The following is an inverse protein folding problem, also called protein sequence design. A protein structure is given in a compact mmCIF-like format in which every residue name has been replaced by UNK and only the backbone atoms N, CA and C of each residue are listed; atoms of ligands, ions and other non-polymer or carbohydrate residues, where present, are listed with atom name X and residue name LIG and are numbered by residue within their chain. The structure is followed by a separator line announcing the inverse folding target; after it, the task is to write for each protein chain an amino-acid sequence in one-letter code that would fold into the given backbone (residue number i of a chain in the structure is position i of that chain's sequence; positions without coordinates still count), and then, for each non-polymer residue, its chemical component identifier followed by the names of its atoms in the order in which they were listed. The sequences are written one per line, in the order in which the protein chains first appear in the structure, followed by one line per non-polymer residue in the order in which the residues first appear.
data_IF_277576601586
#
_entry.id   IF_277576601586
#
_cell.length_a   1.000
_cell.length_b   1.000
_cell.length_c   1.000
_cell.angle_alpha   90.00
_cell.angle_beta   90.00
_cell.angle_gamma   90.00
#
_symmetry.space_group_name_H-M   'P 1'
#
loop_
_entity.id
_entity.type
_entity.pdbx_description
1 polymer ?
#
# COMPACT_ATOMS: atom_id res chain seq x y z
N UNK A 1 26.22 38.11 -26.67
CA UNK A 1 25.83 37.67 -25.36
C UNK A 1 27.35 37.28 -24.93
N UNK A 2 28.18 37.65 -23.81
CA UNK A 2 29.08 36.85 -23.36
C UNK A 2 28.68 35.54 -22.60
N UNK A 3 29.83 34.63 -23.03
CA UNK A 3 30.28 33.79 -21.99
C UNK A 3 30.30 33.39 -20.76
N UNK A 4 30.65 35.00 -20.42
CA UNK A 4 30.55 35.13 -18.41
C UNK A 4 28.95 34.86 -18.65
N UNK A 5 28.14 35.67 -18.69
CA UNK A 5 26.36 35.52 -18.48
C UNK A 5 25.50 33.61 -18.58
N UNK A 6 26.65 33.24 -19.65
CA UNK A 6 26.31 31.91 -20.24
C UNK A 6 26.50 30.55 -18.37
N UNK A 7 27.98 31.16 -17.85
CA UNK A 7 28.19 30.63 -16.96
C UNK A 7 27.88 30.84 -15.68
N UNK A 8 27.43 31.92 -15.49
CA UNK A 8 26.69 32.56 -14.31
C UNK A 8 25.16 31.74 -14.12
N UNK A 9 24.91 31.56 -15.41
CA UNK A 9 23.06 30.89 -15.15
C UNK A 9 23.85 29.46 -14.99
N UNK A 10 24.33 29.04 -15.26
CA UNK A 10 24.49 27.39 -15.31
C UNK A 10 25.06 27.51 -13.70
N UNK A 11 26.01 28.07 -13.10
CA UNK A 11 26.49 28.01 -12.21
C UNK A 11 24.76 27.94 -10.54
N UNK A 12 24.15 29.47 -11.13
CA UNK A 12 23.28 29.42 -10.37
C UNK A 12 22.13 28.25 -10.38
N UNK A 13 22.12 27.63 -11.93
CA UNK A 13 21.08 26.75 -12.19
C UNK A 13 22.10 25.02 -11.26
N UNK A 14 22.97 24.87 -11.23
CA UNK A 14 23.49 23.80 -10.64
C UNK A 14 23.52 24.13 -8.76
N UNK A 15 23.46 25.33 -8.73
CA UNK A 15 23.63 25.90 -6.98
C UNK A 15 21.80 25.41 -6.23
N UNK A 16 20.59 25.84 -7.39
CA UNK A 16 19.46 25.84 -7.57
C UNK A 16 19.28 23.92 -6.90
N UNK A 17 19.55 23.25 -8.01
CA UNK A 17 19.15 21.79 -8.35
C UNK A 17 20.12 20.92 -6.82
N UNK A 18 21.11 21.47 -6.56
CA UNK A 18 21.83 20.94 -5.39
C UNK A 18 21.01 21.68 -4.41
N UNK A 19 20.65 22.89 -3.93
CA UNK A 19 19.96 22.85 -2.74
C UNK A 19 18.57 21.96 -3.05
N UNK A 20 17.63 22.07 -4.00
CA UNK A 20 16.74 21.48 -4.28
C UNK A 20 16.70 20.07 -3.99
N UNK A 21 18.28 19.45 -3.83
CA UNK A 21 18.15 18.38 -3.57
C UNK A 21 18.61 17.69 -2.40
N UNK A 22 19.04 18.81 -1.63
CA UNK A 22 19.44 18.45 -0.52
C UNK A 22 17.84 18.62 0.44
N UNK A 23 17.23 19.66 -0.08
CA UNK A 23 15.65 19.99 0.64
C UNK A 23 14.80 18.64 0.50
N UNK A 24 14.88 18.18 -0.82
CA UNK A 24 14.01 16.41 -0.85
C UNK A 24 14.70 15.28 -0.09
N UNK A 25 15.99 15.21 -0.14
CA UNK A 25 16.68 14.46 0.87
C UNK A 25 16.37 14.74 2.33
N UNK A 26 16.44 15.59 2.50
CA UNK A 26 15.49 16.13 4.14
C UNK A 26 14.30 15.91 4.47
N UNK A 27 13.73 16.01 3.51
CA UNK A 27 12.28 15.54 3.57
C UNK A 27 11.81 14.03 3.23
N UNK A 28 13.29 13.43 2.48
CA UNK A 28 12.53 12.04 2.70
C UNK A 28 13.07 11.48 3.80
N UNK A 29 13.93 11.93 4.16
CA UNK A 29 14.44 11.57 5.67
C UNK A 29 13.52 12.20 6.99
N UNK A 30 12.82 12.80 6.66
CA UNK A 30 12.03 13.13 7.94
C UNK A 30 10.59 12.54 7.78
N UNK A 31 10.22 12.02 6.16
CA UNK A 31 8.89 10.63 5.94
C UNK A 31 9.78 9.45 6.19
N UNK A 32 10.62 9.27 6.50
CA UNK A 32 11.38 7.68 6.25
C UNK A 32 11.13 7.95 8.12
N UNK A 33 11.47 8.77 8.95
CA UNK A 33 11.02 8.76 10.55
C UNK A 33 9.53 8.78 10.82
N UNK A 34 8.82 9.44 10.08
CA UNK A 34 7.48 9.44 10.36
C UNK A 34 6.88 8.07 10.27
N UNK A 35 7.65 7.36 8.86
CA UNK A 35 7.44 6.01 8.96
C UNK A 35 7.33 5.12 10.12
N UNK A 36 8.72 5.15 10.53
CA UNK A 36 9.19 4.64 11.29
C UNK A 36 8.06 4.64 12.65
N UNK A 37 8.09 5.66 13.54
CA UNK A 37 7.37 5.93 14.40
C UNK A 37 5.97 5.30 13.76
N UNK A 38 5.07 5.48 13.12
CA UNK A 38 3.85 4.77 12.82
C UNK A 38 3.66 3.57 12.67
N UNK A 39 4.92 3.01 12.04
CA UNK A 39 4.67 1.37 11.95
C UNK A 39 4.93 0.64 13.67
N UNK A 40 5.88 1.54 14.28
CA UNK A 40 5.80 1.06 15.67
C UNK A 40 4.73 1.39 16.59
N UNK A 41 3.95 2.62 16.27
CA UNK A 41 2.87 3.07 17.06
C UNK A 41 1.43 1.31 16.62
N UNK A 42 1.33 1.47 15.11
CA UNK A 42 0.41 0.54 14.75
C UNK A 42 0.64 -1.05 15.13
N UNK A 43 2.09 -1.20 15.06
CA UNK A 43 2.20 -2.71 15.76
C UNK A 43 2.30 -2.72 17.31
N UNK A 44 1.99 -1.75 18.06
CA UNK A 44 1.71 -1.96 19.35
C UNK A 44 0.37 -1.32 19.59
N UNK A 45 -0.44 -1.08 18.76
CA UNK A 45 -1.78 -0.95 18.64
C UNK A 45 -2.48 -2.33 18.47
N UNK A 46 -1.68 -2.71 17.68
CA UNK A 46 -2.01 -4.18 16.82
C UNK A 46 -1.92 -5.33 17.74
N UNK A 47 -0.54 -5.52 18.37
CA UNK A 47 -0.56 -6.60 19.60
C UNK A 47 -1.14 -6.60 20.45
N UNK A 48 -1.51 -5.23 20.85
CA UNK A 48 -2.94 -4.66 22.15
C UNK A 48 -3.79 -5.50 22.02
N UNK A 49 -4.47 -4.87 20.36
CA UNK A 49 -5.93 -5.01 20.20
C UNK A 49 -5.72 -6.85 19.71
N UNK A 50 -4.89 -7.14 19.07
CA UNK A 50 -5.02 -8.88 19.27
C UNK A 50 -5.23 -9.18 20.24
N UNK A 51 -4.16 -8.89 21.58
CA UNK A 51 -4.60 -9.12 23.30
C UNK A 51 -6.18 -9.32 23.55
N UNK A 52 -6.50 -8.13 22.95
CA UNK A 52 -8.06 -7.36 23.53
C UNK A 52 -9.29 -8.21 22.95
N UNK A 53 -8.75 -8.76 21.48
CA UNK A 53 -9.85 -8.99 20.39
C UNK A 53 -10.07 -10.95 20.70
N UNK A 54 -10.06 -11.57 21.67
CA UNK A 54 -9.74 -12.72 21.34
C UNK A 54 -11.17 -13.20 20.37
N UNK A 55 -10.91 -14.16 19.42
CA UNK A 55 -12.03 -15.05 18.85
C UNK A 55 -13.11 -14.14 17.78
N UNK A 56 -13.26 -12.59 17.73
CA UNK A 56 -14.12 -11.90 16.81
C UNK A 56 -13.09 -11.83 15.82
N UNK A 57 -13.32 -12.65 14.89
CA UNK A 57 -13.18 -12.49 13.38
C UNK A 57 -13.49 -11.18 12.52
N UNK A 58 -14.63 -10.73 12.99
CA UNK A 58 -15.73 -9.72 12.28
C UNK A 58 -15.00 -8.25 12.84
N UNK A 59 -14.37 -8.53 14.44
CA UNK A 59 -13.87 -7.22 14.42
C UNK A 59 -12.78 -7.29 13.72
N UNK A 60 -11.58 -7.91 13.98
CA UNK A 60 -10.07 -8.31 13.25
C UNK A 60 -10.60 -7.71 12.02
N UNK A 61 -11.69 -7.84 11.32
CA UNK A 61 -12.00 -7.42 9.86
C UNK A 61 -11.68 -5.97 9.70
N UNK A 62 -13.10 -5.48 10.60
CA UNK A 62 -13.16 -4.41 10.57
C UNK A 62 -11.98 -2.88 10.57
N UNK A 63 -11.18 -3.89 12.58
CA UNK A 63 -9.84 -2.80 12.60
C UNK A 63 -9.01 -3.45 11.26
N UNK A 64 -8.58 -4.17 10.12
CA UNK A 64 -7.63 -4.12 9.39
C UNK A 64 -8.35 -3.24 7.98
N UNK A 65 -9.08 -3.17 8.08
CA UNK A 65 -10.06 -2.10 7.14
C UNK A 65 -9.70 -0.30 7.21
N UNK A 66 -9.96 0.04 8.88
CA UNK A 66 -9.55 1.26 9.62
C UNK A 66 -7.72 1.28 9.32
N UNK A 67 -7.11 -0.08 9.79
CA UNK A 67 -5.81 0.44 9.22
C UNK A 67 -5.14 0.64 7.83
N UNK A 68 -6.00 -0.21 7.30
CA UNK A 68 -5.73 0.00 5.64
C UNK A 68 -6.13 2.16 5.70
N UNK A 69 -7.13 2.24 6.17
CA UNK A 69 -7.57 3.84 5.30
C UNK A 69 -6.38 4.57 6.02
N UNK A 70 -6.21 4.37 7.16
CA UNK A 70 -4.95 5.21 7.97
C UNK A 70 -3.79 5.05 7.47
N UNK A 71 -3.77 4.34 6.93
CA UNK A 71 -2.24 4.36 6.24
C UNK A 71 -2.66 5.07 4.65
N UNK A 72 -3.66 4.72 4.03
CA UNK A 72 -4.11 5.56 2.76
C UNK A 72 -4.02 6.94 3.03
N UNK A 73 -4.64 7.88 3.94
CA UNK A 73 -4.75 9.15 4.50
C UNK A 73 -3.12 9.90 4.81
N UNK A 74 -2.66 8.88 5.63
CA UNK A 74 -1.27 9.10 5.96
C UNK A 74 -0.61 9.35 4.53
N UNK A 75 -0.47 8.77 3.89
CA UNK A 75 0.26 8.64 2.25
C UNK A 75 0.07 10.01 1.41
N UNK A 76 -0.44 10.81 2.22
CA UNK A 76 -0.93 12.34 1.39
C UNK A 76 -2.22 12.46 0.09
N UNK A 77 -3.03 10.84 0.20
CA UNK A 77 -3.81 10.91 -0.51
C UNK A 77 -5.21 11.31 -0.20
N UNK A 78 -6.23 11.43 -0.89
CA UNK A 78 -7.46 12.10 -0.45
C UNK A 78 -8.48 11.10 -0.61
N UNK A 79 -8.93 11.05 0.13
CA UNK A 79 -10.65 9.90 0.32
C UNK A 79 -11.22 10.47 -1.00
N UNK A 80 -12.12 9.98 -1.97
CA UNK A 80 -12.84 10.25 -2.67
C UNK A 80 -12.48 11.35 -4.00
N UNK A 81 -11.27 10.79 -4.10
CA UNK A 81 -10.62 11.71 -4.61
C UNK A 81 -9.37 10.51 -5.61
N UNK A 82 -8.55 10.51 -4.85
CA UNK A 82 -7.37 9.55 -5.29
C UNK A 82 -7.70 7.65 -4.60
N UNK A 83 -8.28 7.77 -3.69
CA UNK A 83 -8.65 6.50 -3.00
C UNK A 83 -10.20 6.48 -3.15
N UNK A 84 -10.97 5.75 -3.37
CA UNK A 84 -12.37 4.79 -3.01
C UNK A 84 -12.64 3.58 -1.86
N UNK A 85 -13.30 3.65 -0.48
CA UNK A 85 -13.33 2.63 0.13
C UNK A 85 -14.72 1.72 -0.41
N UNK A 86 -14.31 0.76 -0.61
CA UNK A 86 -16.41 -0.24 -1.00
C UNK A 86 -16.69 -0.04 -2.26
N UNK A 87 -16.10 0.23 -3.44
CA UNK A 87 -16.35 0.80 -4.79
C UNK A 87 -16.68 -0.45 -5.26
N UNK A 88 -18.45 -0.44 -5.46
CA UNK A 88 -18.87 -1.76 -6.19
C UNK A 88 -18.77 -1.87 -7.67
N UNK A 89 -18.11 -2.98 -8.34
CA UNK A 89 -17.57 -3.18 -9.90
C UNK A 89 -18.88 -4.48 -10.14
N UNK A 90 -19.73 -4.29 -11.51
CA UNK A 90 -20.16 -5.62 -11.58
C UNK A 90 -19.31 -6.00 -12.94
N UNK A 91 -18.77 -7.45 -12.86
CA UNK A 91 -17.94 -8.11 -14.08
C UNK A 91 -19.49 -8.36 -15.04
N UNK A 92 -18.69 -8.66 -16.52
CA UNK A 92 -19.37 -9.50 -17.78
C UNK A 92 -20.59 -10.74 -17.17
N UNK A 93 -20.25 -11.74 -16.47
CA UNK A 93 -20.69 -12.33 -15.89
C UNK A 93 -21.92 -12.00 -14.92
N UNK A 94 -22.25 -10.23 -14.48
CA UNK A 94 -23.50 -9.86 -13.77
C UNK A 94 -22.88 -10.42 -12.14
N UNK A 95 -22.18 -10.36 -12.01
CA UNK A 95 -21.45 -10.67 -9.97
C UNK A 95 -20.93 -9.73 -9.72
N UNK A 96 -21.38 -8.74 -8.81
CA UNK A 96 -20.94 -7.49 -8.11
C UNK A 96 -19.59 -8.39 -7.63
N UNK A 97 -18.77 -7.23 -7.58
CA UNK A 97 -17.27 -7.40 -6.72
C UNK A 97 -17.15 -6.30 -5.84
N UNK A 98 -16.63 -6.25 -4.59
CA UNK A 98 -16.67 -5.26 -3.58
C UNK A 98 -15.21 -5.25 -3.27
N UNK A 99 -14.42 -4.60 -3.99
CA UNK A 99 -12.80 -4.66 -3.34
C UNK A 99 -12.77 -3.54 -1.96
N UNK A 100 -12.18 -3.79 -1.02
CA UNK A 100 -12.21 -2.98 0.18
C UNK A 100 -11.28 -1.71 -0.56
N UNK A 101 -10.76 -1.41 -1.13
CA UNK A 101 -9.91 -0.09 -1.70
C UNK A 101 -9.49 -0.07 -3.03
N UNK A 102 -9.89 1.31 -3.94
CA UNK A 102 -9.90 0.93 -5.08
C UNK A 102 -9.04 2.15 -5.08
N UNK A 103 -7.75 2.33 -5.91
CA UNK A 103 -6.90 3.59 -5.84
C UNK A 103 -6.77 4.06 -7.34
N UNK A 104 -7.26 4.98 -7.22
CA UNK A 104 -7.18 5.99 -8.71
C UNK A 104 -5.54 6.35 -8.95
N UNK A 105 -4.63 5.83 -10.19
CA UNK A 105 -3.23 6.51 -10.42
C UNK A 105 -3.41 6.93 -11.84
N UNK A 106 -2.27 8.03 -11.55
CA UNK A 106 -2.36 8.42 -13.33
C UNK A 106 -2.83 7.58 -14.34
N UNK A 107 -2.64 8.73 -15.44
CA UNK A 107 -3.10 8.00 -16.49
C UNK A 107 -4.77 7.68 -17.12
N UNK A 108 -5.21 7.30 -15.45
CA UNK A 108 -7.02 6.73 -15.81
C UNK A 108 -6.87 5.34 -14.85
N UNK A 109 -5.26 4.94 -14.63
CA UNK A 109 -5.60 4.10 -14.05
C UNK A 109 -5.81 3.14 -12.89
N UNK A 110 -5.86 2.25 -12.34
CA UNK A 110 -6.45 1.63 -11.10
C UNK A 110 -6.01 1.05 -10.42
N UNK A 111 -5.53 0.66 -9.32
CA UNK A 111 -5.14 -0.84 -8.07
C UNK A 111 -6.04 -0.63 -7.02
N UNK A 112 -6.56 -2.34 -6.85
CA UNK A 112 -6.77 -2.58 -5.71
C UNK A 112 -6.03 -2.87 -5.00
N UNK A 113 -6.90 -3.20 -3.75
CA UNK A 113 -6.02 -3.10 -2.23
C UNK A 113 -7.35 -4.09 -1.69
N UNK A 114 -6.65 -5.36 -1.49
CA UNK A 114 -7.72 -6.14 -0.30
C UNK A 114 -7.39 -6.36 0.96
N UNK A 115 -7.94 -6.39 1.97
CA UNK A 115 -7.40 -6.16 3.81
C UNK A 115 -7.72 -7.16 4.39
N UNK A 116 -8.09 -8.10 3.90
CA UNK A 116 -9.07 -9.50 4.23
C UNK A 116 -7.92 -10.63 4.76
N UNK A 117 -7.12 -10.57 5.87
CA UNK A 117 -6.71 -11.42 6.84
C UNK A 117 -7.32 -11.78 7.91
N UNK A 118 -7.20 -12.79 7.90
CA UNK A 118 -7.52 -13.62 9.54
C UNK A 118 -6.30 -13.55 10.55
N UNK A 119 -6.30 -13.01 11.87
CA UNK A 119 -5.74 -12.64 12.77
C UNK A 119 -5.60 -13.76 13.91
N UNK A 120 -6.09 -14.85 13.54
CA UNK A 120 -6.89 -15.38 14.63
C UNK A 120 -5.68 -16.09 14.94
N UNK A 121 -5.17 -17.49 14.03
CA UNK A 121 -4.10 -18.32 14.34
C UNK A 121 -2.99 -17.70 15.01
N UNK A 122 -2.63 -16.01 14.31
CA UNK A 122 -1.54 -15.54 14.96
C UNK A 122 -1.58 -14.93 16.20
N UNK A 123 -2.90 -14.90 17.00
CA UNK A 123 -3.28 -14.07 17.88
C UNK A 123 -2.92 -15.21 18.92
N UNK A 124 -3.51 -16.47 18.19
CA UNK A 124 -3.35 -17.66 19.45
C UNK A 124 -1.72 -18.28 19.10
N UNK A 125 -0.62 -18.01 18.34
CA UNK A 125 0.20 -18.48 18.51
C UNK A 125 1.30 -17.36 19.63
N UNK A 126 0.65 -15.91 19.48
CA UNK A 126 1.53 -14.90 20.65
C UNK A 126 1.47 -15.09 21.99
N UNK A 127 -0.01 -15.60 22.30
CA UNK A 127 -1.12 -16.32 23.28
C UNK A 127 -0.24 -17.90 24.26
N UNK A 128 0.29 -18.49 23.08
CA UNK A 128 0.61 -19.92 23.51
C UNK A 128 2.27 -19.98 24.13
N UNK A 129 2.13 -20.68 25.16
CA UNK A 129 3.28 -20.80 25.98
C UNK A 129 4.05 -22.23 25.65
N UNK A 130 2.85 -22.86 25.42
CA UNK A 130 3.25 -24.28 24.43
C UNK A 130 3.64 -24.25 23.06
N UNK A 131 5.14 -25.35 23.09
CA UNK A 131 5.91 -25.24 21.91
C UNK A 131 5.36 -25.75 21.01
N UNK A 132 4.23 -27.22 20.91
CA UNK A 132 3.53 -28.01 20.00
C UNK A 132 2.26 -27.08 19.54
N UNK A 133 1.44 -26.52 19.93
CA UNK A 133 0.37 -25.88 20.09
C UNK A 133 0.98 -24.46 19.37
N UNK A 134 1.96 -23.87 19.25
CA UNK A 134 2.34 -22.49 18.73
C UNK A 134 2.87 -23.06 17.76
N UNK A 135 3.51 -24.42 17.38
CA UNK A 135 3.80 -24.42 15.93
C UNK A 135 2.95 -25.08 15.07
N UNK A 136 1.82 -25.26 16.07
CA UNK A 136 0.42 -25.89 15.40
C UNK A 136 -0.39 -24.76 14.69
N UNK A 137 -0.56 -23.42 15.46
CA UNK A 137 -0.59 -22.33 15.65
C UNK A 137 -0.30 -21.28 14.14
N UNK A 138 1.06 -21.04 14.28
CA UNK A 138 2.07 -21.19 13.47
C UNK A 138 1.57 -21.90 11.99
N UNK A 139 1.29 -23.22 11.66
CA UNK A 139 1.19 -23.29 10.23
C UNK A 139 -0.28 -23.14 9.98
N UNK A 140 -0.91 -22.87 10.93
CA UNK A 140 -2.56 -22.45 10.55
C UNK A 140 -3.04 -21.31 9.85
N UNK A 141 -1.87 -20.16 10.81
CA UNK A 141 -1.44 -18.68 10.18
C UNK A 141 -0.76 -18.69 8.55
N UNK A 142 0.30 -19.50 8.75
CA UNK A 142 0.52 -19.51 6.93
C UNK A 142 -0.55 -19.62 6.54
N UNK A 143 -1.11 -21.16 5.92
CA UNK A 143 -2.16 -22.20 5.97
C UNK A 143 -3.64 -20.38 5.71
N UNK A 144 -3.79 -20.17 6.15
CA UNK A 144 -4.95 -18.78 6.37
C UNK A 144 -4.37 -18.04 5.53
N UNK A 145 -2.99 -17.48 5.54
CA UNK A 145 -2.25 -16.22 4.51
C UNK A 145 -2.46 -17.02 2.90
N UNK A 146 -2.08 -17.93 2.89
CA UNK A 146 -2.40 -19.04 1.98
C UNK A 146 -3.51 -19.16 1.18
N UNK A 147 -4.85 -19.34 1.44
CA UNK A 147 -6.13 -19.28 1.22
C UNK A 147 -6.16 -18.13 1.43
N UNK A 148 -5.96 -16.56 1.70
CA UNK A 148 -6.41 -15.72 1.05
C UNK A 148 -5.56 -15.05 0.04
N UNK A 149 -4.60 -15.68 -0.15
CA UNK A 149 -4.13 -15.81 -1.36
C UNK A 149 -4.76 -16.60 -2.71
N UNK A 150 -5.05 -17.61 -2.64
CA UNK A 150 -5.88 -18.27 -3.71
C UNK A 150 -7.68 -17.74 -3.95
N UNK A 151 -7.98 -17.12 -2.43
CA UNK A 151 -9.27 -16.58 -2.69
C UNK A 151 -9.27 -15.15 -3.62
N UNK A 152 -8.36 -14.51 -3.21
CA UNK A 152 -8.29 -12.83 -4.05
C UNK A 152 -7.55 -13.55 -5.30
N UNK A 153 -6.93 -14.46 -5.65
CA UNK A 153 -6.30 -14.93 -7.44
C UNK A 153 -7.63 -15.24 -7.80
N UNK A 154 -8.98 -15.89 -7.04
CA UNK A 154 -10.06 -16.48 -8.09
C UNK A 154 -10.95 -15.65 -7.78
N UNK A 155 -11.15 -14.01 -7.35
CA UNK A 155 -11.59 -12.87 -7.72
C UNK A 155 -11.61 -12.48 -8.85
N UNK A 156 -10.68 -12.93 -9.95
CA UNK A 156 -9.99 -12.13 -11.15
C UNK A 156 -10.23 -10.38 -11.08
N UNK A 157 -10.15 -9.87 -10.66
CA UNK A 157 -10.01 -8.18 -10.54
C UNK A 157 -9.89 -7.73 -11.51
N UNK A 158 -8.81 -8.16 -12.58
CA UNK A 158 -8.57 -8.16 -13.89
C UNK A 158 -9.02 -8.29 -15.07
N UNK A 159 -10.21 -8.71 -14.60
CA UNK A 159 -10.88 -8.92 -15.71
C UNK A 159 -12.28 -7.90 -15.45
N UNK A 160 -12.38 -6.99 -14.85
CA UNK A 160 -13.34 -5.91 -14.81
C UNK A 160 -13.01 -4.53 -15.99
N UNK A 161 -14.31 -4.53 -16.56
CA UNK A 161 -14.54 -3.93 -17.50
C UNK A 161 -14.28 -2.97 -16.99
N UNK A 162 -13.62 -1.62 -18.25
CA UNK A 162 -13.09 -0.59 -17.68
C UNK A 162 -11.98 -0.16 -16.79
N UNK A 163 -11.50 -0.95 -16.39
CA UNK A 163 -10.67 -0.56 -14.85
C UNK A 163 -9.12 -0.85 -15.98
N UNK A 164 -8.81 0.17 -16.92
CA UNK A 164 -6.83 0.26 -16.60
C UNK A 164 -6.44 0.08 -15.22
N UNK A 165 -6.04 -1.43 -14.94
CA UNK A 165 -5.84 -1.78 -13.78
C UNK A 165 -3.80 -2.51 -14.01
N UNK A 166 -2.54 -2.16 -13.22
CA UNK A 166 -2.19 -2.52 -13.09
C UNK A 166 -2.40 -4.42 -12.81
N UNK A 167 -0.95 -5.02 -13.30
CA UNK A 167 -1.65 -7.06 -13.68
C UNK A 167 -1.40 -7.41 -12.35
N UNK A 168 -1.57 -6.70 -10.94
CA UNK A 168 -1.43 -7.13 -9.88
C UNK A 168 -2.46 -6.41 -9.05
N UNK A 169 -2.33 -6.80 -7.36
CA UNK A 169 -3.74 -6.73 -6.64
C UNK A 169 -2.68 -6.77 -5.47
N UNK A 170 -3.21 -5.77 -4.78
CA UNK A 170 -2.62 -5.25 -3.30
C UNK A 170 -2.88 -6.64 -2.30
N UNK A 171 -2.49 -7.56 -1.72
CA UNK A 171 -3.25 -8.12 -0.45
C UNK A 171 -2.10 -7.61 0.95
N UNK A 172 -3.31 -6.75 1.51
CA UNK A 172 -2.55 -5.91 2.89
C UNK A 172 -3.52 -6.84 4.27
N UNK A 173 -1.64 -7.01 4.64
CA UNK A 173 -1.64 -7.62 5.80
C UNK A 173 -1.23 -5.93 6.98
N UNK A 174 -2.39 -6.52 8.21
CA UNK A 174 -2.40 -4.86 8.98
C UNK A 174 -1.29 -5.12 10.02
N UNK A 175 -0.91 -6.06 10.47
CA UNK A 175 0.11 -6.76 11.22
C UNK A 175 1.59 -6.54 10.47
N UNK A 176 2.49 -6.67 10.66
CA UNK A 176 3.56 -6.40 9.79
C UNK A 176 4.61 -8.05 10.78
N UNK A 177 4.46 -7.77 11.93
CA UNK A 177 5.41 -9.16 12.41
C UNK A 177 4.24 -10.19 11.93
N UNK A 178 2.95 -10.13 12.31
CA UNK A 178 2.69 -11.69 11.76
C UNK A 178 2.83 -12.62 9.92
N UNK A 179 3.26 -11.35 9.69
CA UNK A 179 3.46 -11.42 8.26
C UNK A 179 4.69 -11.67 7.87
N UNK A 180 5.70 -11.13 9.03
CA UNK A 180 7.33 -11.53 9.11
C UNK A 180 7.36 -12.79 9.61
N UNK A 181 6.49 -13.31 10.30
CA UNK A 181 6.67 -14.87 11.11
C UNK A 181 6.04 -15.70 10.19
N UNK A 182 5.16 -15.32 9.28
CA UNK A 182 4.65 -16.39 8.44
C UNK A 182 5.77 -16.46 6.97
N UNK A 183 6.96 -15.67 6.40
CA UNK A 183 7.29 -15.50 5.54
C UNK A 183 8.57 -16.41 5.98
N UNK A 184 9.25 -16.32 7.75
CA UNK A 184 10.14 -16.81 7.91
C UNK A 184 10.03 -17.97 8.47
N UNK A 185 8.51 -18.46 8.19
CA UNK A 185 8.14 -20.19 8.10
C UNK A 185 8.14 -20.64 6.92
N UNK A 186 7.59 -20.02 6.18
CA UNK A 186 7.52 -20.34 4.72
C UNK A 186 7.64 -18.97 3.61
N UNK A 187 8.85 -19.50 2.81
CA UNK A 187 9.59 -18.28 2.49
C UNK A 187 8.90 -18.05 0.59
N UNK A 188 8.11 -19.54 0.17
CA UNK A 188 8.00 -19.54 -0.76
C UNK A 188 6.34 -18.57 -0.92
N UNK A 189 5.58 -18.21 0.33
CA UNK A 189 4.40 -17.78 0.36
C UNK A 189 4.33 -16.36 -0.63
N UNK A 190 5.53 -15.49 -0.63
CA UNK A 190 5.64 -14.64 -1.04
C UNK A 190 5.76 -14.32 -2.73
N UNK A 191 6.71 -15.05 -2.99
CA UNK A 191 6.74 -16.21 -4.62
C UNK A 191 4.78 -16.68 -5.22
N UNK A 192 4.61 -17.51 -4.05
CA UNK A 192 3.65 -17.94 -4.92
C UNK A 192 2.59 -16.78 -5.00
N UNK A 193 2.19 -15.96 -4.22
CA UNK A 193 1.68 -15.16 -4.03
C UNK A 193 2.06 -13.87 -5.37
N UNK A 194 2.80 -13.80 -6.11
CA UNK A 194 3.27 -13.19 -6.94
C UNK A 194 3.31 -13.67 -8.02
N UNK A 195 3.44 -14.66 -8.47
CA UNK A 195 3.05 -15.94 -9.33
C UNK A 195 1.43 -15.81 -9.86
N UNK A 196 0.84 -15.27 -8.99
CA UNK A 196 -0.72 -15.22 -9.10
C UNK A 196 -1.60 -13.51 -9.11
N UNK A 197 -0.40 -13.21 -9.06
CA UNK A 197 -0.39 -11.31 -9.67
C UNK A 197 -0.69 -10.99 -8.63
N UNK A 198 -0.38 -11.18 -7.10
CA UNK A 198 -0.93 -10.86 -5.59
C UNK A 198 0.54 -10.37 -5.08
N UNK A 199 -0.05 -8.75 -4.46
CA UNK A 199 1.63 -8.54 -3.92
C UNK A 199 1.45 -8.34 -2.62
N UNK A 200 1.92 -8.90 -2.02
CA UNK A 200 1.50 -8.87 0.03
C UNK A 200 2.32 -7.62 0.24
N UNK A 201 1.44 -6.43 0.73
CA UNK A 201 2.41 -5.75 1.39
C UNK A 201 1.51 -5.08 3.22
N UNK A 202 2.75 -4.69 3.82
CA UNK A 202 2.29 -4.37 4.89
C UNK A 202 2.29 -2.60 5.36
N UNK A 203 1.52 -1.99 6.62
CA UNK A 203 1.35 -0.62 6.57
C UNK A 203 2.59 0.19 5.77
N UNK A 204 4.33 -0.67 6.52
CA UNK A 204 5.51 0.23 5.97
C UNK A 204 5.52 -0.01 4.52
N UNK A 205 5.37 -0.86 4.09
CA UNK A 205 5.52 -1.45 2.25
C UNK A 205 4.50 -0.38 1.34
N UNK A 206 3.20 -0.58 2.06
CA UNK A 206 1.61 -0.04 1.47
C UNK A 206 2.34 1.52 1.64
N UNK A 207 2.53 1.99 2.79
CA UNK A 207 3.01 3.42 2.46
C UNK A 207 3.82 3.75 1.83
N UNK A 208 5.09 3.04 1.91
CA UNK A 208 6.58 3.49 0.67
C UNK A 208 5.89 3.65 -0.77
N UNK A 209 4.80 2.84 -1.00
CA UNK A 209 4.54 2.15 -2.51
C UNK A 209 3.26 3.65 -2.78
N UNK A 210 2.45 3.70 -1.98
CA UNK A 210 1.61 5.02 -1.82
C UNK A 210 2.54 6.27 -2.01
N UNK A 211 3.38 6.99 -1.41
CA UNK A 211 4.52 7.61 -1.43
C UNK A 211 5.42 7.80 -3.33
N UNK A 212 5.07 6.72 -3.92
CA UNK A 212 5.75 6.68 -4.91
C UNK A 212 4.32 7.36 -6.10
N UNK A 213 3.27 6.81 -5.85
CA UNK A 213 2.07 7.14 -6.72
C UNK A 213 1.94 8.78 -6.25
N UNK A 214 1.90 8.86 -5.08
CA UNK A 214 1.63 10.58 -4.91
C UNK A 214 2.72 11.14 -5.27
N UNK A 215 3.72 11.03 -5.92
CA UNK A 215 4.88 11.73 -6.56
C UNK A 215 4.32 11.84 -7.61
N UNK A 216 3.95 10.78 -8.33
CA UNK A 216 3.77 10.25 -9.79
C UNK A 216 2.43 11.14 -9.89
N UNK A 217 1.59 11.91 -9.47
CA UNK A 217 0.48 12.65 -9.33
C UNK A 217 0.61 14.32 -9.41
N UNK A 218 1.83 14.16 -8.55
CA UNK A 218 2.01 15.84 -8.31
C UNK A 218 2.91 15.92 -9.83
N UNK A 219 3.93 15.28 -10.30
CA UNK A 219 4.65 15.20 -11.65
C UNK A 219 3.39 15.32 -12.84
N UNK A 220 2.48 15.12 -12.42
CA UNK A 220 1.61 14.79 -14.10
C UNK A 220 0.98 15.70 -13.80
N UNK A 221 0.46 16.84 -12.46
CA UNK A 221 -0.03 17.86 -12.18
C UNK A 221 0.68 18.95 -12.60
N UNK A 222 2.32 19.01 -12.45
CA UNK A 222 3.17 20.06 -12.53
C UNK A 222 3.23 19.62 -14.75
N UNK A 223 3.08 18.70 -15.54
CA UNK A 223 2.76 18.62 -16.73
C UNK A 223 1.67 19.08 -17.08
N UNK A 224 0.63 18.68 -16.69
CA UNK A 224 -0.62 20.01 -16.92
C UNK A 224 -0.71 21.47 -17.04
N UNK A 225 0.21 21.98 -15.83
CA UNK A 225 -0.04 22.91 -15.55
C UNK A 225 0.98 23.76 -16.77
N UNK A 226 2.26 23.24 -17.12
CA UNK A 226 3.07 23.34 -17.73
C UNK A 226 2.57 23.57 -19.44
N UNK A 227 1.93 22.40 -19.43
CA UNK A 227 1.16 22.90 -20.92
C UNK A 227 0.09 23.74 -21.11
N UNK A 228 -0.77 23.82 -20.33
CA UNK A 228 -1.51 24.88 -20.21
C UNK A 228 -1.09 26.38 -19.99
N UNK A 229 0.27 26.15 -19.54
CA UNK A 229 0.95 28.22 -19.48
C UNK A 229 1.10 27.84 -20.76
N UNK A 230 1.97 27.28 -21.18
CA UNK A 230 2.42 27.26 -22.88
C UNK A 230 1.28 27.64 -23.72
N UNK A 231 0.16 26.53 -24.05
CA UNK A 231 -0.98 26.77 -24.64
C UNK A 231 -1.43 28.46 -24.07
N UNK A 232 -1.74 28.66 -23.40
CA UNK A 232 -2.18 30.43 -22.86
C UNK A 232 -0.56 31.77 -23.41
N UNK A 233 0.63 31.31 -23.09
CA UNK A 233 1.74 31.89 -23.77
C UNK A 233 1.88 32.01 -25.04
N UNK A 234 1.26 30.73 -25.83
CA UNK A 234 1.28 31.29 -27.10
C UNK A 234 0.24 31.84 -27.99
N UNK A 235 -0.88 32.44 -27.47
CA UNK A 235 -2.20 33.45 -27.72
C UNK A 235 -1.64 34.59 -27.70
#
# INVERSE_FOLDING_TARGET
MCSSDLIEKFEKRVESTHKDNIDYHAALRQQIIGLTELNEQMSREATNLTKALKGDSKFQGNWGELVLERVLEKSGLEKDREFFVQQSFTNDQGQRLLPDVVLHLPEGKRMIIDSKVSLTSYERFINTEDELERAKHLKEHVNSLKKHVEQLSAKNYFELYDIESPDFVLLFVPIEPAFALALNHDNSLYTSAFEKNIVIVTPTTLLATLRTVDSMWTNEKQQQNAIEIATHAGR
#
